data_IF_493218103433
#
_entry.id   IF_493218103433
#
_cell.length_a   1.000
_cell.length_b   1.000
_cell.length_c   1.000
_cell.angle_alpha   90.00
_cell.angle_beta   90.00
_cell.angle_gamma   90.00
#
_symmetry.space_group_name_H-M   'P 1'
#
loop_
_entity.id
_entity.type
_entity.pdbx_description
1 polymer ?
#
# COMPACT_ATOMS: atom_id res chain seq x y z
N UNK A 1 69.15 -8.01 -18.51
CA UNK A 1 69.23 -6.38 -18.58
C UNK A 1 68.50 -5.44 -18.71
N UNK A 2 68.33 -4.28 -18.29
CA UNK A 2 67.08 -2.87 -18.24
C UNK A 2 67.69 -2.49 -19.48
N UNK A 3 66.46 -1.80 -20.31
CA UNK A 3 66.58 -1.47 -21.54
C UNK A 3 66.77 -0.14 -21.66
N UNK A 4 66.37 0.54 -20.50
CA UNK A 4 66.59 1.70 -20.00
C UNK A 4 67.85 2.14 -19.07
N UNK A 5 68.67 3.06 -20.17
CA UNK A 5 70.05 2.68 -19.51
C UNK A 5 71.23 2.00 -19.58
N UNK A 6 71.08 0.65 -20.37
CA UNK A 6 71.52 -0.66 -20.77
C UNK A 6 72.13 -0.99 -19.15
N UNK A 7 71.05 -1.12 -18.43
CA UNK A 7 71.91 -1.58 -17.27
C UNK A 7 71.75 -3.54 -16.87
N UNK A 8 72.63 -3.95 -16.77
CA UNK A 8 73.36 -5.14 -16.59
C UNK A 8 72.62 -5.61 -15.33
N UNK A 9 71.68 -6.05 -15.37
CA UNK A 9 70.62 -6.86 -14.14
C UNK A 9 71.59 -7.89 -13.00
N UNK A 10 71.38 -9.07 -14.51
CA UNK A 10 71.96 -10.54 -14.04
C UNK A 10 73.07 -11.19 -15.08
N UNK A 11 73.78 -11.60 -14.84
CA UNK A 11 74.58 -12.57 -16.03
C UNK A 11 74.83 -14.12 -15.51
N UNK A 12 74.56 -14.78 -16.09
CA UNK A 12 75.58 -16.19 -16.15
C UNK A 12 76.46 -16.68 -17.32
N UNK A 13 77.15 -16.87 -16.82
CA UNK A 13 78.34 -17.13 -17.63
C UNK A 13 79.04 -18.49 -17.29
N UNK A 14 80.04 -19.26 -18.08
CA UNK A 14 80.67 -20.47 -17.83
C UNK A 14 80.14 -21.64 -16.94
N UNK A 15 78.93 -21.13 -16.99
CA UNK A 15 77.98 -22.56 -15.48
C UNK A 15 78.00 -21.88 -14.43
N UNK A 16 78.24 -20.42 -14.29
CA UNK A 16 77.80 -19.38 -12.97
C UNK A 16 77.03 -18.32 -12.94
N UNK A 17 76.78 -18.41 -11.40
CA UNK A 17 75.96 -16.72 -11.68
C UNK A 17 77.55 -15.93 -11.32
N UNK A 18 77.19 -14.39 -11.99
CA UNK A 18 78.39 -13.41 -11.98
C UNK A 18 77.86 -12.19 -10.75
N UNK A 19 77.21 -12.52 -9.59
CA UNK A 19 76.44 -11.39 -8.97
C UNK A 19 77.66 -9.91 -9.40
N UNK A 20 78.83 -10.10 -9.67
CA UNK A 20 79.84 -9.29 -9.05
C UNK A 20 79.63 -8.21 -10.40
N UNK A 21 79.28 -8.42 -11.38
CA UNK A 21 78.81 -7.90 -13.09
C UNK A 21 77.39 -7.40 -12.92
N UNK A 22 76.74 -7.47 -11.33
CA UNK A 22 75.35 -6.80 -11.50
C UNK A 22 75.81 -5.33 -11.04
N UNK A 23 74.83 -4.31 -11.86
CA UNK A 23 74.93 -3.03 -11.27
C UNK A 23 73.92 -2.79 -9.90
N UNK A 24 75.10 -1.65 -9.55
CA UNK A 24 74.80 -1.65 -7.88
C UNK A 24 73.29 -1.59 -7.51
N UNK A 25 72.45 -1.05 -8.82
CA UNK A 25 70.76 -0.68 -8.25
C UNK A 25 70.33 -2.25 -8.02
N UNK A 26 71.15 -3.35 -8.76
CA UNK A 26 69.84 -4.37 -8.46
C UNK A 26 70.91 -5.54 -7.96
N UNK A 27 71.83 -5.19 -7.12
CA UNK A 27 73.12 -5.99 -6.64
C UNK A 27 72.12 -6.11 -5.33
N UNK A 28 71.86 -7.69 -5.24
CA UNK A 28 71.75 -8.36 -4.23
C UNK A 28 70.41 -8.04 -3.84
N UNK A 29 69.15 -7.76 -5.10
CA UNK A 29 67.70 -7.76 -4.98
C UNK A 29 67.58 -8.57 -6.13
N UNK A 30 67.98 -8.85 -7.37
CA UNK A 30 68.45 -9.46 -8.34
C UNK A 30 68.48 -10.62 -8.37
N UNK A 31 67.82 -11.91 -9.13
CA UNK A 31 68.67 -13.64 -9.08
C UNK A 31 67.52 -14.55 -9.98
N UNK A 32 68.25 -15.56 -10.50
CA UNK A 32 67.57 -16.46 -11.26
C UNK A 32 67.32 -17.65 -10.50
N UNK A 33 66.42 -18.20 -10.60
CA UNK A 33 65.95 -19.50 -10.05
C UNK A 33 66.68 -20.89 -10.77
N UNK A 34 67.77 -20.83 -9.43
CA UNK A 34 69.09 -21.83 -9.90
C UNK A 34 68.42 -23.13 -9.83
N UNK A 35 67.70 -23.04 -9.77
CA UNK A 35 66.96 -24.91 -9.72
C UNK A 35 66.09 -24.71 -11.06
N UNK A 36 65.93 -24.22 -12.39
CA UNK A 36 65.31 -24.01 -13.17
C UNK A 36 66.43 -23.45 -14.47
N UNK A 37 67.67 -23.74 -14.16
CA UNK A 37 68.77 -23.24 -14.85
C UNK A 37 68.88 -24.03 -15.84
N UNK A 38 68.95 -25.73 -15.09
CA UNK A 38 69.51 -26.69 -15.85
C UNK A 38 68.22 -27.18 -17.07
N UNK A 39 66.91 -26.55 -16.64
CA UNK A 39 65.98 -26.73 -17.49
C UNK A 39 66.16 -25.70 -18.70
N UNK A 40 66.66 -24.97 -18.69
CA UNK A 40 66.78 -23.70 -19.66
C UNK A 40 65.96 -22.88 -19.34
N UNK A 41 65.87 -22.11 -18.21
CA UNK A 41 64.71 -21.42 -17.80
C UNK A 41 65.63 -19.98 -17.38
N UNK A 42 65.64 -19.24 -17.58
CA UNK A 42 66.55 -18.00 -17.46
C UNK A 42 65.67 -16.63 -16.75
N UNK A 43 64.62 -17.22 -15.78
CA UNK A 43 63.27 -16.40 -15.61
C UNK A 43 64.36 -15.48 -14.21
N UNK A 44 64.19 -14.03 -14.09
CA UNK A 44 64.60 -13.57 -13.41
C UNK A 44 63.58 -12.49 -12.28
N UNK A 45 64.13 -13.34 -10.91
CA UNK A 45 63.46 -13.31 -9.83
C UNK A 45 63.91 -11.41 -9.24
N UNK A 46 63.19 -10.26 -9.54
CA UNK A 46 63.61 -9.08 -8.42
C UNK A 46 62.78 -9.50 -7.47
N UNK A 47 63.45 -8.74 -6.12
CA UNK A 47 63.30 -8.65 -4.54
C UNK A 47 62.97 -6.89 -4.79
N UNK A 48 62.02 -6.53 -3.52
CA UNK A 48 61.82 -5.40 -2.79
C UNK A 48 61.82 -4.66 -4.40
N UNK A 49 61.53 -4.56 -5.51
CA UNK A 49 60.73 -3.63 -6.30
C UNK A 49 60.23 -2.25 -6.16
N UNK A 50 60.97 -1.35 -6.70
CA UNK A 50 60.91 0.32 -6.65
C UNK A 50 59.87 0.68 -7.93
N UNK A 51 59.27 1.52 -7.65
CA UNK A 51 58.92 1.97 -8.87
C UNK A 51 59.39 2.66 -10.02
N UNK A 52 60.83 3.11 -10.05
CA UNK A 52 61.86 3.29 -10.59
C UNK A 52 62.23 2.06 -11.19
N UNK A 53 62.12 1.01 -11.35
CA UNK A 53 62.50 -0.23 -11.15
C UNK A 53 61.64 -0.48 -12.88
N UNK A 54 60.39 -0.10 -13.07
CA UNK A 54 59.11 0.12 -13.91
C UNK A 54 60.18 0.41 -15.23
N UNK A 55 59.67 -0.64 -15.95
CA UNK A 55 60.12 -0.48 -17.78
C UNK A 55 60.57 -1.34 -18.66
N UNK A 56 61.28 -1.84 -19.38
CA UNK A 56 61.16 -3.39 -20.29
C UNK A 56 62.78 -3.70 -20.06
N UNK A 57 62.57 -4.93 -20.06
CA UNK A 57 64.16 -5.90 -18.92
C UNK A 57 64.10 -6.75 -20.56
N UNK A 58 65.30 -6.82 -20.32
CA UNK A 58 65.51 -8.00 -21.82
C UNK A 58 66.34 -8.80 -21.27
N UNK A 59 66.08 -10.50 -21.60
CA UNK A 59 66.61 -11.64 -21.60
C UNK A 59 67.63 -11.92 -22.87
N UNK A 60 69.16 -11.54 -22.62
CA UNK A 60 69.59 -12.01 -23.94
C UNK A 60 70.46 -13.06 -23.47
N UNK A 61 69.97 -14.02 -24.68
CA UNK A 61 70.53 -15.69 -24.78
C UNK A 61 71.85 -15.62 -25.48
N UNK A 62 72.78 -15.69 -25.37
CA UNK A 62 73.87 -15.74 -26.36
C UNK A 62 74.47 -17.29 -26.20
N UNK A 63 74.88 -17.85 -27.54
CA UNK A 63 75.33 -19.51 -27.77
C UNK A 63 76.01 -19.17 -29.01
N UNK A 64 77.23 -20.17 -29.11
CA UNK A 64 78.12 -19.94 -30.32
C UNK A 64 77.69 -19.57 -31.74
N UNK A 65 76.24 -19.66 -31.86
CA UNK A 65 75.63 -19.63 -33.33
C UNK A 65 74.80 -18.80 -33.55
N UNK A 66 74.14 -18.44 -32.34
CA UNK A 66 72.84 -17.73 -31.96
C UNK A 66 72.47 -16.55 -30.53
N UNK A 67 71.73 -15.51 -31.29
CA UNK A 67 71.54 -14.50 -29.94
C UNK A 67 70.00 -14.55 -29.96
N UNK A 68 69.32 -14.71 -28.88
CA UNK A 68 68.00 -14.61 -28.73
C UNK A 68 67.46 -13.81 -27.58
N UNK A 69 66.91 -12.82 -28.12
CA UNK A 69 66.52 -12.00 -27.10
C UNK A 69 64.81 -12.01 -26.71
N UNK A 70 64.70 -11.86 -25.36
CA UNK A 70 62.95 -11.95 -25.43
C UNK A 70 62.69 -10.52 -24.92
N UNK A 71 62.01 -9.58 -24.62
CA UNK A 71 61.46 -8.49 -24.24
C UNK A 71 60.62 -8.69 -22.94
N UNK A 72 60.71 -8.46 -21.74
CA UNK A 72 59.65 -8.57 -20.77
C UNK A 72 59.15 -6.88 -20.17
N UNK A 73 57.92 -6.52 -19.98
CA UNK A 73 57.32 -5.46 -19.51
C UNK A 73 57.21 -5.81 -17.77
N UNK A 74 58.18 -4.91 -16.79
CA UNK A 74 57.41 -4.60 -16.09
C UNK A 74 56.66 -3.02 -15.22
N UNK A 75 55.37 -3.54 -15.64
CA UNK A 75 55.11 -2.47 -15.73
C UNK A 75 54.69 -2.37 -13.78
N UNK A 76 54.58 -1.04 -13.53
CA UNK A 76 54.62 -1.12 -11.58
C UNK A 76 53.17 -1.82 -11.34
N UNK A 77 53.25 -2.67 -10.08
CA UNK A 77 52.31 -3.13 -9.68
C UNK A 77 51.23 -2.01 -8.63
N UNK A 78 50.50 -1.77 -9.61
CA UNK A 78 49.21 -0.62 -8.79
C UNK A 78 48.46 -1.68 -7.71
N UNK A 79 48.30 -1.53 -6.33
CA UNK A 79 47.86 -1.93 -5.96
C UNK A 79 45.68 -1.59 -5.76
N UNK A 80 45.26 -2.21 -5.53
CA UNK A 80 43.67 -2.06 -5.46
C UNK A 80 43.19 -1.82 -4.04
N UNK A 81 42.32 -0.94 -3.77
CA UNK A 81 41.59 -0.73 -2.42
C UNK A 81 40.10 -1.27 -2.71
N UNK A 82 40.21 -2.78 -1.69
CA UNK A 82 38.56 -2.55 -1.89
C UNK A 82 37.69 -2.81 -0.74
N UNK A 83 36.56 -2.19 -0.69
CA UNK A 83 35.34 -2.24 0.43
C UNK A 83 34.41 -2.93 0.27
N UNK A 84 33.22 -2.39 1.04
CA UNK A 84 31.95 -3.21 0.25
C UNK A 84 30.74 -2.66 -0.81
N UNK A 85 30.49 -3.39 -1.53
CA UNK A 85 30.14 -2.87 -2.55
C UNK A 85 28.39 -2.22 -2.16
N UNK A 86 28.22 -2.84 -1.23
CA UNK A 86 26.65 -2.46 -0.46
C UNK A 86 26.78 -1.49 0.73
N UNK A 87 25.54 -0.93 1.29
CA UNK A 87 25.91 0.26 2.48
C UNK A 87 25.54 -0.92 4.03
N UNK A 88 26.46 -0.51 4.97
CA UNK A 88 26.48 -1.22 6.32
C UNK A 88 24.74 -0.87 7.06
N UNK A 89 24.42 -1.68 7.28
CA UNK A 89 23.30 -1.40 7.58
C UNK A 89 23.43 -1.84 9.32
N UNK A 90 23.49 -0.89 10.38
CA UNK A 90 23.72 -0.83 11.87
C UNK A 90 22.66 -0.33 12.73
N UNK A 91 22.40 -1.59 13.65
CA UNK A 91 21.81 -1.07 14.52
C UNK A 91 22.45 0.12 15.94
N UNK A 92 21.56 1.08 16.20
CA UNK A 92 22.29 2.06 16.79
C UNK A 92 23.47 1.81 18.01
N UNK A 93 23.28 1.66 19.41
CA UNK A 93 24.44 1.04 20.06
C UNK A 93 25.41 0.01 19.87
N UNK A 94 25.24 -0.45 18.87
CA UNK A 94 26.01 -1.68 18.28
C UNK A 94 27.53 -1.03 17.97
N UNK A 95 28.36 -2.37 17.49
CA UNK A 95 29.36 -2.08 16.66
C UNK A 95 29.51 -2.33 15.27
N UNK A 96 30.09 -1.97 14.57
CA UNK A 96 30.53 -1.84 13.04
C UNK A 96 31.97 -2.05 12.33
N UNK A 97 32.14 -3.39 11.60
CA UNK A 97 33.66 -2.64 10.54
C UNK A 97 33.31 -2.41 9.88
N UNK A 98 33.91 -1.41 8.75
CA UNK A 98 34.06 -1.12 7.88
C UNK A 98 35.30 -1.62 7.03
N UNK A 99 34.46 -2.27 6.12
CA UNK A 99 35.73 -2.92 5.17
C UNK A 99 36.69 -2.31 4.44
N UNK A 100 38.10 -2.81 4.73
CA UNK A 100 39.21 -2.25 3.84
C UNK A 100 40.60 -2.71 3.78
N UNK A 101 40.63 -3.08 2.51
CA UNK A 101 41.41 -4.02 2.32
C UNK A 101 42.69 -4.08 1.02
N UNK A 102 43.54 -4.69 0.64
CA UNK A 102 44.69 -4.69 -0.28
C UNK A 102 44.57 -6.40 -1.11
N UNK A 103 44.86 -6.78 -2.13
CA UNK A 103 45.04 -8.06 -2.06
C UNK A 103 46.55 -8.74 -1.77
N UNK A 104 47.38 -7.70 -2.08
CA UNK A 104 48.77 -7.59 -1.34
C UNK A 104 49.77 -7.06 -0.65
N UNK A 105 49.92 -7.95 0.57
CA UNK A 105 50.39 -6.57 1.26
C UNK A 105 51.17 -5.74 1.46
N UNK A 106 51.45 -4.58 1.97
CA UNK A 106 51.98 -3.22 1.50
C UNK A 106 53.28 -3.12 2.41
N UNK A 107 54.61 -2.27 2.38
CA UNK A 107 55.23 -2.47 3.65
C UNK A 107 55.23 -1.32 4.41
N UNK A 108 55.64 -1.85 5.86
CA UNK A 108 54.98 -1.07 6.81
C UNK A 108 55.72 -0.09 6.85
N UNK A 109 56.92 0.01 6.55
CA UNK A 109 57.71 1.49 6.81
C UNK A 109 57.03 2.81 5.99
N UNK A 110 56.42 2.41 4.73
CA UNK A 110 55.68 3.79 3.80
C UNK A 110 54.17 3.38 3.95
N UNK A 111 53.67 3.04 4.79
CA UNK A 111 52.10 3.04 5.00
C UNK A 111 51.49 4.34 5.69
N UNK A 112 50.64 4.75 4.93
CA UNK A 112 50.50 5.62 5.68
C UNK A 112 48.15 5.06 5.77
N UNK A 113 47.59 5.48 6.15
CA UNK A 113 45.84 4.49 6.10
C UNK A 113 45.04 5.61 7.22
N UNK A 114 44.50 6.42 6.39
CA UNK A 114 43.37 7.13 6.80
C UNK A 114 41.78 6.79 6.51
N UNK A 115 41.32 6.72 8.02
CA UNK A 115 39.39 6.58 7.67
C UNK A 115 39.08 7.73 7.67
N UNK A 116 38.39 8.68 7.05
CA UNK A 116 37.73 10.15 6.94
C UNK A 116 36.43 9.88 6.63
N UNK A 117 35.77 10.78 7.00
CA UNK A 117 34.30 11.14 6.92
C UNK A 117 34.35 12.27 5.81
N UNK A 118 33.29 11.61 4.50
CA UNK A 118 33.47 12.21 3.22
C UNK A 118 32.41 13.34 2.88
N UNK A 119 31.46 13.29 4.22
CA UNK A 119 30.38 14.91 4.35
C UNK A 119 31.21 16.01 5.32
N UNK A 120 32.16 15.57 6.01
CA UNK A 120 32.37 16.73 7.21
C UNK A 120 34.37 16.64 7.08
N UNK A 121 34.66 15.41 5.90
CA UNK A 121 36.35 15.74 6.00
C UNK A 121 37.06 15.14 7.29
N UNK A 122 36.36 14.88 8.36
CA UNK A 122 36.67 14.52 9.58
C UNK A 122 37.92 13.32 9.91
N UNK A 123 38.71 13.58 9.91
CA UNK A 123 39.50 12.15 10.45
C UNK A 123 39.00 11.41 11.43
N UNK A 124 38.75 9.97 11.32
CA UNK A 124 38.35 8.82 12.43
C UNK A 124 39.42 8.32 12.71
N UNK A 125 40.43 7.51 11.97
CA UNK A 125 41.81 7.06 12.45
C UNK A 125 42.80 7.17 11.81
N UNK A 126 43.53 7.24 12.63
CA UNK A 126 45.42 7.43 11.13
C UNK A 126 46.21 5.83 11.76
N UNK A 127 46.51 5.28 11.10
CA UNK A 127 47.69 4.48 10.92
C UNK A 127 48.66 5.45 9.96
N UNK A 128 50.14 5.48 11.05
CA UNK A 128 51.51 6.22 9.99
C UNK A 128 52.35 5.66 10.79
N UNK A 129 53.70 5.37 10.21
CA UNK A 129 54.71 5.12 10.95
C UNK A 129 54.55 4.02 11.69
N UNK A 130 53.88 2.56 11.24
CA UNK A 130 53.97 1.66 11.77
C UNK A 130 52.84 1.38 12.86
N UNK A 131 52.49 2.41 13.19
CA UNK A 131 51.67 2.65 14.97
C UNK A 131 50.24 2.82 14.20
N UNK A 132 49.10 2.64 14.70
CA UNK A 132 47.44 3.53 14.66
C UNK A 132 48.18 4.98 15.88
N UNK A 133 48.01 5.83 15.24
CA UNK A 133 47.30 6.89 15.99
C UNK A 133 46.04 7.48 16.67
N UNK A 134 45.67 7.38 17.59
CA UNK A 134 44.37 7.42 18.34
C UNK A 134 44.62 8.98 18.87
N UNK A 135 45.51 9.44 19.31
CA UNK A 135 45.44 10.85 19.36
C UNK A 135 45.28 11.92 18.52
N UNK A 136 45.27 11.27 17.38
CA UNK A 136 44.84 12.19 15.69
C UNK A 136 43.16 12.21 15.81
N UNK A 137 42.77 11.12 16.25
CA UNK A 137 41.29 11.07 15.75
C UNK A 137 40.26 12.38 16.76
N UNK A 138 39.20 12.63 15.82
CA UNK A 138 38.33 13.60 15.70
C UNK A 138 37.80 13.71 17.18
N UNK A 139 37.44 14.49 18.04
CA UNK A 139 36.66 13.85 19.41
C UNK A 139 35.47 12.83 19.44
N UNK A 140 34.99 13.07 18.03
CA UNK A 140 33.58 12.01 18.34
C UNK A 140 33.87 10.80 18.49
N UNK A 141 35.38 10.26 17.91
CA UNK A 141 35.24 8.72 17.52
C UNK A 141 36.62 8.61 18.65
N UNK A 142 36.86 8.97 19.56
CA UNK A 142 38.35 8.78 20.33
C UNK A 142 37.19 7.61 21.34
N UNK A 143 38.35 6.48 21.24
CA UNK A 143 37.97 5.70 22.04
C UNK A 143 36.69 4.79 20.88
N UNK A 144 36.17 4.80 20.12
CA UNK A 144 35.45 4.23 20.05
C UNK A 144 35.60 3.78 18.39
N UNK A 145 36.60 4.48 17.62
CA UNK A 145 37.42 3.77 16.02
C UNK A 145 38.90 3.06 16.58
N UNK A 146 38.93 1.85 16.03
CA UNK A 146 40.15 1.23 16.07
C UNK A 146 40.58 0.49 14.62
N UNK A 147 41.50 0.19 14.60
CA UNK A 147 42.43 -0.52 13.49
C UNK A 147 42.33 -1.93 14.33
N UNK A 148 42.32 -2.92 13.21
CA UNK A 148 43.26 -4.08 13.64
C UNK A 148 44.57 -4.73 13.55
N UNK A 149 44.57 -4.07 14.41
CA UNK A 149 46.36 -3.93 14.40
C UNK A 149 47.53 -5.25 13.91
N UNK A 150 47.04 -6.55 14.24
CA UNK A 150 47.63 -7.54 13.81
C UNK A 150 46.94 -8.05 12.46
N UNK A 151 45.81 -7.50 11.33
CA UNK A 151 45.73 -7.60 10.30
C UNK A 151 46.41 -6.73 9.38
N UNK A 152 46.74 -5.58 9.91
CA UNK A 152 47.69 -4.36 8.71
C UNK A 152 48.68 -5.02 8.31
N UNK A 153 49.87 -5.67 8.72
CA UNK A 153 50.67 -6.76 7.82
C UNK A 153 50.03 -7.05 7.02
N UNK A 154 48.87 -7.66 7.15
CA UNK A 154 48.36 -8.68 5.93
C UNK A 154 47.12 -8.34 5.25
N UNK A 155 47.62 -6.44 4.71
CA UNK A 155 46.70 -5.85 4.08
C UNK A 155 44.95 -5.89 4.80
N UNK A 156 44.85 -5.90 5.82
CA UNK A 156 44.11 -5.55 5.92
C UNK A 156 43.66 -4.56 6.73
N UNK A 157 43.13 -3.58 6.32
CA UNK A 157 42.93 -1.97 7.01
C UNK A 157 41.63 -1.65 7.63
N UNK A 158 40.78 -2.52 7.75
CA UNK A 158 39.71 -2.26 8.32
C UNK A 158 39.37 -1.93 9.75
N UNK A 159 38.18 -0.65 9.91
CA UNK A 159 38.27 0.28 10.80
C UNK A 159 36.81 -0.64 11.54
N UNK A 160 36.98 -0.57 13.30
CA UNK A 160 36.36 -0.99 14.24
C UNK A 160 35.68 -0.07 14.30
N UNK A 161 34.12 0.55 14.55
CA UNK A 161 33.50 1.51 15.02
C UNK A 161 32.94 1.10 16.18
N UNK A 162 32.80 1.13 17.48
CA UNK A 162 31.83 1.18 18.57
C UNK A 162 30.91 1.88 19.32
N UNK A 163 29.94 1.86 19.30
CA UNK A 163 29.14 2.23 20.12
C UNK A 163 28.46 3.51 18.84
N UNK A 164 27.86 2.74 18.03
CA UNK A 164 27.39 3.62 16.70
C UNK A 164 26.26 4.66 17.47
N UNK A 165 26.09 5.49 16.52
CA UNK A 165 24.84 6.16 16.61
C UNK A 165 24.00 6.93 15.65
N UNK A 166 23.16 7.92 15.80
CA UNK A 166 22.62 8.29 14.75
C UNK A 166 23.53 9.17 13.94
N UNK A 167 24.57 10.17 14.63
CA UNK A 167 25.25 11.09 13.90
C UNK A 167 26.40 10.28 12.88
N UNK A 168 26.51 9.05 13.24
CA UNK A 168 27.43 7.99 12.43
C UNK A 168 26.97 7.84 11.13
N UNK A 169 25.58 7.91 11.09
CA UNK A 169 25.19 7.99 9.45
C UNK A 169 26.26 8.81 8.83
N UNK A 170 26.54 8.15 7.65
CA UNK A 170 26.95 8.87 6.39
C UNK A 170 28.06 7.82 5.75
N UNK A 171 28.68 8.46 4.52
CA UNK A 171 29.86 8.11 3.81
C UNK A 171 31.23 8.19 4.48
N UNK A 172 32.18 7.31 4.38
CA UNK A 172 33.39 6.92 5.45
C UNK A 172 33.94 6.94 3.40
N UNK A 173 35.55 6.89 4.25
CA UNK A 173 36.17 6.76 2.82
C UNK A 173 37.87 5.93 3.82
N UNK A 174 38.06 5.21 3.21
CA UNK A 174 39.39 4.25 3.30
C UNK A 174 40.20 4.87 2.39
N UNK A 175 41.55 5.83 2.71
CA UNK A 175 42.67 6.11 1.56
C UNK A 175 44.03 5.35 2.10
N UNK A 176 44.89 4.98 1.18
CA UNK A 176 45.54 3.96 1.82
C UNK A 176 46.87 4.58 0.80
N UNK A 177 47.74 4.90 1.48
CA UNK A 177 49.12 5.88 0.81
C UNK A 177 49.80 5.07 0.87
N UNK A 178 51.09 4.99 -0.12
CA UNK A 178 52.66 4.44 -0.39
C UNK A 178 53.50 5.72 -0.83
N UNK A 179 54.61 5.46 -1.02
CA UNK A 179 55.50 6.34 -1.35
C UNK A 179 54.82 7.32 -3.13
N UNK A 180 54.42 6.20 -3.30
CA UNK A 180 54.25 6.24 -5.14
C UNK A 180 52.44 6.21 -5.21
N UNK A 181 52.01 5.81 -4.62
CA UNK A 181 50.25 6.31 -5.13
C UNK A 181 49.66 6.22 -3.97
N UNK A 182 48.21 6.61 -4.00
CA UNK A 182 47.01 6.55 -3.58
C UNK A 182 45.83 6.51 -3.75
N UNK A 183 45.66 4.90 -3.42
CA UNK A 183 44.15 4.73 -3.28
C UNK A 183 43.00 4.99 -2.37
N UNK A 184 41.70 4.39 -2.80
CA UNK A 184 41.06 4.40 -1.73
C UNK A 184 39.81 3.51 -2.49
N UNK A 185 39.02 3.29 -1.03
CA UNK A 185 37.17 2.92 -1.49
C UNK A 185 36.92 3.81 -0.15
N UNK A 186 35.41 3.88 -0.61
CA UNK A 186 34.33 4.03 -0.11
C UNK A 186 33.19 3.26 1.10
N UNK A 187 32.85 3.38 1.82
CA UNK A 187 32.29 2.72 3.13
C UNK A 187 30.57 3.48 3.49
N UNK A 188 29.52 3.09 2.71
CA UNK A 188 28.51 4.10 3.80
C UNK A 188 27.85 3.48 5.01
N UNK A 189 27.55 4.18 5.92
CA UNK A 189 26.48 3.55 6.96
C UNK A 189 25.44 3.80 7.22
N UNK A 190 24.33 3.10 7.00
CA UNK A 190 23.00 3.81 7.44
C UNK A 190 22.63 2.86 8.72
N UNK A 191 21.71 3.46 9.57
CA UNK A 191 21.21 3.08 11.02
C UNK A 191 19.83 1.91 10.28
N UNK A 192 20.05 0.85 10.99
CA UNK A 192 18.64 0.66 10.93
C UNK A 192 17.34 1.00 11.69
N UNK A 193 16.81 1.49 10.74
CA UNK A 193 15.40 1.93 11.00
C UNK A 193 14.41 0.99 11.53
N UNK A 194 13.32 1.27 12.69
CA UNK A 194 12.13 0.92 13.09
C UNK A 194 11.39 0.75 11.76
N UNK A 195 10.71 -0.39 11.18
CA UNK A 195 9.32 0.04 9.88
C UNK A 195 8.06 -0.46 10.84
N UNK A 196 7.60 0.28 10.69
CA UNK A 196 5.89 0.00 11.21
C UNK A 196 4.74 0.33 10.18
N UNK A 197 4.57 -0.80 9.76
CA UNK A 197 3.41 -0.96 8.35
C UNK A 197 2.14 -1.25 8.86
N UNK A 198 1.04 -0.31 8.44
CA UNK A 198 -0.13 -0.40 9.09
C UNK A 198 -1.24 -0.67 7.53
N UNK A 199 -2.75 -0.86 7.37
CA UNK A 199 -3.27 -0.65 6.46
C UNK A 199 -3.25 0.79 5.65
N UNK A 200 -3.06 0.75 4.50
CA UNK A 200 -3.21 2.05 3.69
C UNK A 200 -4.21 2.22 3.49
N UNK A 201 -5.29 1.17 3.58
CA UNK A 201 -7.03 1.64 3.71
C UNK A 201 -7.61 1.63 4.70
N UNK A 202 -8.77 2.46 4.36
CA UNK A 202 -9.50 2.39 5.99
C UNK A 202 -10.32 0.95 5.49
N UNK A 203 -10.62 0.47 6.67
CA UNK A 203 -10.92 -1.04 7.00
C UNK A 203 -12.66 -0.85 7.05
N UNK A 204 -13.76 -1.79 6.54
CA UNK A 204 -15.14 -1.26 6.12
C UNK A 204 -15.90 -2.27 7.03
N UNK A 205 -16.51 -2.64 7.84
CA UNK A 205 -16.88 -3.78 8.71
C UNK A 205 -18.61 -3.00 9.31
N UNK A 206 -19.75 -4.39 9.53
CA UNK A 206 -21.04 -4.60 10.34
C UNK A 206 -20.67 -4.58 11.27
N UNK A 207 -21.38 -3.80 12.48
CA UNK A 207 -21.59 -4.36 13.82
C UNK A 207 -21.79 -6.18 13.89
N UNK A 208 -21.14 -6.39 14.87
CA UNK A 208 -20.97 -7.94 15.05
C UNK A 208 -20.33 -8.59 14.39
N UNK A 209 -19.27 -8.16 12.94
CA UNK A 209 -18.18 -9.08 12.80
C UNK A 209 -16.54 -8.62 13.03
N UNK A 210 -16.36 -10.03 12.85
CA UNK A 210 -14.64 -9.91 13.43
C UNK A 210 -13.93 -8.72 12.20
N UNK A 211 -12.60 -8.00 12.57
CA UNK A 211 -12.03 -7.70 11.61
C UNK A 211 -10.58 -7.67 11.96
N UNK A 212 -9.56 -7.27 11.38
CA UNK A 212 -8.12 -7.70 11.73
C UNK A 212 -7.76 -6.03 11.16
N UNK A 213 -6.80 -5.18 11.68
CA UNK A 213 -6.38 -4.15 11.74
C UNK A 213 -4.90 -4.75 11.73
N UNK A 214 -4.35 -4.30 10.45
CA UNK A 214 -2.78 -4.69 10.07
C UNK A 214 -1.83 -3.92 11.06
N UNK A 215 -0.93 -4.77 12.07
CA UNK A 215 0.65 -4.16 12.05
C UNK A 215 1.45 -4.83 12.15
N UNK A 216 2.61 -4.38 10.86
CA UNK A 216 3.42 -5.00 10.93
C UNK A 216 4.83 -4.57 11.48
N UNK A 217 5.57 -5.26 11.71
CA UNK A 217 7.11 -4.51 12.25
C UNK A 217 8.16 -5.40 11.76
N UNK A 218 8.94 -4.63 10.69
CA UNK A 218 10.00 -5.20 10.45
C UNK A 218 11.45 -4.45 10.81
N UNK A 219 11.83 -5.45 12.20
CA UNK A 219 13.17 -5.16 12.94
C UNK A 219 13.94 -6.44 12.94
N UNK A 220 15.13 -5.94 12.99
CA UNK A 220 16.08 -7.46 13.46
C UNK A 220 16.52 -7.09 14.97
N UNK A 221 15.48 -6.59 15.78
CA UNK A 221 15.09 -5.98 17.25
C UNK A 221 15.04 -7.10 17.88
N UNK A 222 15.19 -7.75 19.48
CA UNK A 222 14.95 -8.59 19.88
C UNK A 222 13.21 -8.48 20.49
N UNK A 223 12.29 -9.46 20.65
CA UNK A 223 10.97 -9.37 21.13
C UNK A 223 10.86 -9.27 22.36
N UNK A 224 12.14 -9.05 23.50
CA UNK A 224 11.89 -8.44 24.85
C UNK A 224 12.60 -6.98 24.56
N UNK A 225 12.56 -6.39 23.84
CA UNK A 225 13.10 -4.78 23.70
C UNK A 225 12.08 -4.12 22.87
N UNK A 226 10.99 -4.69 22.21
CA UNK A 226 9.82 -4.53 21.56
C UNK A 226 8.70 -4.26 23.25
N UNK A 227 8.34 -3.31 22.67
CA UNK A 227 7.20 -3.17 23.73
C UNK A 227 5.77 -2.11 22.69
N UNK A 228 5.03 -2.84 22.38
CA UNK A 228 3.51 -2.54 20.89
C UNK A 228 2.75 -2.75 21.46
N UNK A 229 1.58 -1.24 21.41
CA UNK A 229 0.45 -0.77 22.08
C UNK A 229 -0.42 -1.16 20.94
N UNK A 230 -1.48 -1.35 20.51
CA UNK A 230 -2.57 -0.48 20.58
C UNK A 230 -3.47 0.44 20.87
N UNK A 231 -3.95 1.35 20.60
CA UNK A 231 -4.53 2.40 21.05
C UNK A 231 -5.69 2.38 19.78
N UNK A 232 -7.07 3.42 20.59
CA UNK A 232 -7.82 3.75 20.11
C UNK A 232 -7.56 4.96 20.22
N UNK A 233 -7.39 5.92 19.33
CA UNK A 233 -7.07 7.41 19.31
C UNK A 233 -8.26 8.60 20.15
N UNK A 234 -9.47 8.22 19.60
CA UNK A 234 -10.41 8.75 20.18
C UNK A 234 -10.77 8.41 21.74
N UNK A 235 -10.04 9.24 22.46
CA UNK A 235 -10.18 8.61 23.87
C UNK A 235 -8.72 8.13 24.33
N UNK A 236 -7.69 7.77 24.16
CA UNK A 236 -6.77 7.16 24.38
C UNK A 236 -6.35 5.97 25.30
N UNK A 237 -7.28 5.18 24.79
CA UNK A 237 -7.87 4.13 25.50
C UNK A 237 -6.83 2.66 24.88
N UNK A 238 -6.11 2.14 26.06
CA UNK A 238 -5.39 0.94 25.56
C UNK A 238 -6.20 -0.16 24.90
N UNK A 239 -6.02 -0.76 24.02
CA UNK A 239 -6.70 -1.70 23.06
C UNK A 239 -5.71 -3.20 23.69
N UNK A 240 -4.46 -2.60 23.08
CA UNK A 240 -3.76 -4.66 23.65
C UNK A 240 -2.20 -3.94 23.65
N UNK A 241 -1.42 -4.39 24.87
CA UNK A 241 -0.02 -4.13 25.13
C UNK A 241 0.61 -5.58 25.03
N UNK A 242 1.80 -5.29 24.34
CA UNK A 242 2.21 -6.45 24.26
C UNK A 242 4.04 -5.76 25.06
N UNK A 243 4.84 -6.40 25.98
CA UNK A 243 5.96 -6.09 26.76
C UNK A 243 6.73 -7.14 27.54
N UNK A 244 7.86 -7.05 27.23
CA UNK A 244 8.72 -7.36 27.92
C UNK A 244 8.62 -9.09 27.04
N UNK A 245 9.14 -9.29 25.91
CA UNK A 245 8.22 -10.23 25.20
C UNK A 245 6.97 -10.96 25.45
N UNK A 246 6.04 -10.33 26.35
CA UNK A 246 4.72 -11.01 26.21
C UNK A 246 4.03 -10.22 26.05
N UNK A 247 2.43 -11.06 25.56
CA UNK A 247 0.86 -10.72 25.54
C UNK A 247 0.86 -9.65 27.38
N UNK A 248 0.01 -8.60 27.56
CA UNK A 248 -0.78 -8.51 28.38
C UNK A 248 -1.71 -8.09 28.53
N UNK A 249 -2.97 -8.89 28.61
CA UNK A 249 -3.98 -8.88 28.30
C UNK A 249 -4.71 -8.40 29.50
N UNK A 250 -3.95 -7.94 30.62
CA UNK A 250 -4.90 -7.34 32.22
C UNK A 250 -4.56 -6.08 31.64
N UNK A 251 -3.67 -5.28 30.81
CA UNK A 251 -3.42 -3.93 30.41
C UNK A 251 -4.50 -3.74 29.97
N UNK A 252 -5.68 -4.53 28.82
CA UNK A 252 -6.91 -4.61 28.35
C UNK A 252 -8.01 -3.18 28.90
N UNK A 253 -8.37 -2.25 28.39
CA UNK A 253 -9.39 -1.49 28.85
C UNK A 253 -10.72 -2.18 28.68
N UNK A 254 -11.56 -2.19 29.83
CA UNK A 254 -12.99 -2.88 29.73
C UNK A 254 -13.61 -3.24 28.97
N UNK A 255 -13.66 -1.78 27.67
CA UNK A 255 -14.45 -2.22 25.98
C UNK A 255 -14.12 -3.35 25.51
N UNK A 256 -12.65 -3.20 25.60
CA UNK A 256 -12.33 -4.45 24.22
C UNK A 256 -11.70 -5.81 25.04
N UNK A 257 -11.86 -5.72 26.38
CA UNK A 257 -11.28 -6.96 27.34
C UNK A 257 -12.09 -8.20 26.66
N UNK A 258 -11.41 -8.90 25.86
CA UNK A 258 -11.88 -10.37 25.49
C UNK A 258 -12.80 -10.43 24.13
N UNK A 259 -12.54 -9.06 23.59
CA UNK A 259 -12.93 -8.65 21.91
C UNK A 259 -11.73 -8.63 21.40
N UNK A 260 -10.44 -8.23 21.76
CA UNK A 260 -9.52 -8.04 21.30
C UNK A 260 -8.06 -8.96 21.46
N UNK A 261 -7.58 -9.42 20.68
CA UNK A 261 -6.57 -10.34 20.34
C UNK A 261 -5.44 -10.32 19.57
N UNK A 262 -4.19 -10.38 19.45
CA UNK A 262 -3.15 -10.34 18.98
C UNK A 262 -2.64 -11.91 18.09
N UNK A 263 -2.06 -11.76 17.38
CA UNK A 263 -1.76 -12.85 16.64
C UNK A 263 -0.38 -13.65 17.17
N UNK A 264 -0.52 -14.66 18.30
CA UNK A 264 0.51 -15.06 19.34
C UNK A 264 1.71 -15.48 18.65
N UNK A 265 1.41 -16.68 17.90
CA UNK A 265 2.11 -17.34 16.64
C UNK A 265 3.13 -16.84 15.16
N UNK A 266 2.50 -15.82 15.24
CA UNK A 266 3.17 -14.82 14.16
C UNK A 266 3.90 -13.61 14.58
N UNK A 267 3.72 -13.23 16.01
CA UNK A 267 4.74 -12.11 16.93
C UNK A 267 6.03 -12.41 16.41
N UNK A 268 6.29 -13.59 16.06
CA UNK A 268 8.29 -13.79 16.27
C UNK A 268 8.42 -13.69 14.71
N UNK A 269 7.60 -13.60 13.76
CA UNK A 269 7.71 -13.00 12.52
C UNK A 269 7.28 -11.53 12.06
N UNK A 270 7.30 -10.87 13.28
CA UNK A 270 7.40 -9.41 13.55
C UNK A 270 5.54 -9.05 12.91
N UNK A 271 4.37 -9.94 12.97
CA UNK A 271 3.31 -9.63 13.13
C UNK A 271 2.30 -8.69 14.48
N UNK A 272 2.28 -7.70 14.78
CA UNK A 272 1.08 -7.48 15.55
C UNK A 272 -0.01 -6.63 15.35
N UNK A 273 -0.65 -7.37 14.66
CA UNK A 273 -2.09 -7.11 14.03
C UNK A 273 -3.28 -7.68 15.21
N UNK A 274 -4.12 -6.30 15.14
CA UNK A 274 -4.64 -6.83 15.97
C UNK A 274 -6.10 -7.33 15.30
N UNK A 275 -7.06 -8.42 16.21
CA UNK A 275 -8.23 -8.94 15.86
C UNK A 275 -9.08 -8.41 16.71
N UNK A 276 -10.05 -7.80 16.18
CA UNK A 276 -11.14 -6.96 17.12
C UNK A 276 -12.26 -8.34 17.13
N UNK A 277 -12.95 -8.62 17.70
CA UNK A 277 -14.21 -9.47 17.46
C UNK A 277 -15.64 -8.64 18.30
N UNK A 278 -16.28 -9.14 17.42
CA UNK A 278 -17.68 -8.22 17.47
C UNK A 278 -17.77 -6.62 17.60
N UNK A 279 -17.38 -6.22 16.67
CA UNK A 279 -17.35 -4.89 16.26
C UNK A 279 -18.24 -3.69 16.56
N UNK A 280 -18.55 -2.97 17.38
CA UNK A 280 -19.63 -2.03 17.94
C UNK A 280 -19.74 -0.92 16.84
N UNK A 281 -20.61 -0.43 16.71
CA UNK A 281 -20.78 0.97 16.50
C UNK A 281 -20.17 2.22 16.93
N UNK A 282 -19.88 2.15 17.93
CA UNK A 282 -18.90 2.88 18.99
C UNK A 282 -17.50 2.61 18.32
N UNK A 283 -16.74 1.60 17.73
CA UNK A 283 -15.83 1.23 17.51
C UNK A 283 -14.74 2.12 16.76
N UNK A 284 -16.16 2.75 15.74
CA UNK A 284 -15.63 3.41 14.75
C UNK A 284 -14.67 4.57 15.01
N UNK A 285 -13.48 5.06 14.20
CA UNK A 285 -13.02 5.36 13.91
C UNK A 285 -11.36 5.39 13.65
N UNK A 286 -10.28 6.22 14.43
CA UNK A 286 -9.03 5.47 14.29
C UNK A 286 -8.17 4.91 15.68
N UNK A 287 -7.39 3.74 14.55
CA UNK A 287 -6.91 2.95 15.79
C UNK A 287 -5.08 2.99 15.19
N UNK A 288 -4.37 3.14 16.58
CA UNK A 288 -2.60 3.44 16.20
C UNK A 288 -2.00 2.16 16.56
N UNK A 289 -1.33 2.03 15.85
CA UNK A 289 -0.24 1.23 16.76
C UNK A 289 0.92 1.46 16.67
N UNK A 290 1.27 1.49 17.99
CA UNK A 290 2.80 2.49 18.38
C UNK A 290 4.04 1.47 18.79
N UNK A 291 4.91 1.04 17.70
CA UNK A 291 6.04 0.54 18.85
C UNK A 291 6.86 1.44 19.09
N UNK A 292 7.71 0.91 20.62
CA UNK A 292 8.14 2.08 21.10
C UNK A 292 9.67 0.70 21.23
N UNK A 293 10.76 1.13 20.95
CA UNK A 293 12.13 0.23 21.49
C UNK A 293 12.79 1.43 22.47
N UNK A 294 13.96 0.85 23.34
CA UNK A 294 14.70 2.01 24.28
C UNK A 294 14.55 3.07 23.37
N UNK A 295 14.88 3.19 22.00
CA UNK A 295 15.97 4.22 21.30
C UNK A 295 14.69 4.99 20.28
N UNK A 296 14.08 4.57 19.49
CA UNK A 296 13.20 4.75 18.57
C UNK A 296 11.41 4.52 19.09
N UNK A 297 10.45 5.32 18.67
CA UNK A 297 9.12 5.23 18.67
C UNK A 297 8.55 5.46 17.33
N UNK A 298 7.60 4.52 16.91
CA UNK A 298 7.39 4.63 15.47
C UNK A 298 5.57 4.35 15.57
N UNK A 299 4.74 4.36 14.59
CA UNK A 299 3.34 4.43 14.57
C UNK A 299 3.15 4.23 13.59
N UNK A 300 2.31 3.17 13.52
CA UNK A 300 1.13 3.17 12.03
C UNK A 300 -0.46 3.45 12.22
N UNK A 301 -1.36 3.92 11.85
CA UNK A 301 -2.65 4.25 12.01
C UNK A 301 -3.30 3.13 11.12
N UNK A 302 -4.76 2.63 11.41
CA UNK A 302 -5.98 2.02 11.18
C UNK A 302 -7.09 3.11 11.21
N UNK A 303 -7.83 3.15 9.99
CA UNK A 303 -9.55 3.91 10.65
C UNK A 303 -10.45 2.58 9.93
N UNK A 304 -10.99 2.53 11.33
CA UNK A 304 -12.37 1.92 11.60
C UNK A 304 -13.85 2.42 10.85
N UNK A 305 -14.24 2.15 10.10
CA UNK A 305 -15.42 2.17 9.44
C UNK A 305 -16.31 1.36 8.91
N UNK A 306 -17.80 1.85 9.50
CA UNK A 306 -18.90 1.24 9.55
C UNK A 306 -19.60 0.92 8.27
N UNK A 307 -20.14 -0.06 7.74
CA UNK A 307 -20.93 -0.38 6.75
C UNK A 307 -22.35 -0.19 7.14
N UNK A 308 -22.93 0.88 6.33
CA UNK A 308 -24.17 1.22 6.52
C UNK A 308 -25.22 -0.15 6.86
N UNK A 309 -25.64 -0.53 7.66
CA UNK A 309 -26.75 -1.55 7.89
C UNK A 309 -27.85 -1.02 6.81
N UNK A 310 -28.29 -0.04 7.01
CA UNK A 310 -29.22 1.12 6.16
C UNK A 310 -29.68 0.27 4.67
N UNK A 311 -28.63 0.33 4.13
CA UNK A 311 -28.92 0.05 2.74
C UNK A 311 -29.61 -1.64 3.01
N UNK A 312 -29.27 -2.49 3.36
CA UNK A 312 -29.81 -3.89 3.29
C UNK A 312 -31.43 -4.33 3.99
N UNK A 313 -31.34 -3.51 4.92
CA UNK A 313 -32.78 -3.19 5.82
C UNK A 313 -33.65 -2.61 4.89
N UNK A 314 -33.09 -1.50 4.34
CA UNK A 314 -34.34 -0.33 3.28
C UNK A 314 -34.62 -1.55 2.19
N UNK A 315 -33.03 -2.24 1.11
CA UNK A 315 -33.68 -3.34 0.08
C UNK A 315 -34.51 -4.37 0.74
N UNK A 316 -34.52 -4.96 2.00
CA UNK A 316 -35.39 -6.29 1.86
C UNK A 316 -36.77 -5.38 2.87
N UNK A 317 -37.16 -4.37 2.88
CA UNK A 317 -37.77 -3.92 3.39
C UNK A 317 -38.83 -3.30 2.08
N UNK A 318 -38.08 -2.66 0.36
CA UNK A 318 -38.32 -2.71 -0.21
C UNK A 318 -38.94 -3.70 -1.23
N UNK A 319 -38.36 -4.63 -1.11
CA UNK A 319 -38.76 -5.84 -1.70
C UNK A 319 -39.75 -6.31 -1.07
N UNK A 320 -40.02 -6.79 0.92
CA UNK A 320 -41.81 -7.08 0.84
C UNK A 320 -42.60 -6.29 0.95
N UNK A 321 -42.94 -4.55 0.96
CA UNK A 321 -43.54 -3.71 0.42
C UNK A 321 -44.05 -3.81 -1.12
N UNK A 322 -43.15 -3.64 -2.03
CA UNK A 322 -43.31 -3.80 -3.20
C UNK A 322 -43.56 -5.04 -4.05
N UNK A 323 -42.99 -5.85 -3.84
CA UNK A 323 -43.22 -7.44 -4.13
C UNK A 323 -45.30 -8.15 -4.11
N UNK A 324 -45.66 -7.84 -3.00
CA UNK A 324 -46.42 -8.68 -2.56
C UNK A 324 -47.90 -8.02 -3.32
N UNK A 325 -47.59 -6.32 -3.98
CA UNK A 325 -48.46 -5.39 -3.97
C UNK A 325 -48.34 -5.75 -5.35
N UNK A 326 -47.24 -5.52 -6.08
CA UNK A 326 -47.10 -6.15 -7.64
C UNK A 326 -47.72 -7.60 -8.34
N UNK A 327 -47.58 -8.67 -7.28
CA UNK A 327 -48.11 -9.85 -7.78
C UNK A 327 -49.22 -9.70 -7.47
N UNK A 328 -50.07 -9.29 -6.72
CA UNK A 328 -51.66 -9.09 -6.47
C UNK A 328 -52.17 -7.90 -7.64
N UNK A 329 -52.03 -6.65 -7.85
CA UNK A 329 -52.09 -6.09 -9.25
C UNK A 329 -51.76 -6.84 -10.44
N UNK A 330 -50.79 -7.53 -10.64
CA UNK A 330 -50.84 -8.71 -11.70
C UNK A 330 -52.01 -9.79 -11.65
N UNK A 331 -52.36 -10.06 -10.58
CA UNK A 331 -53.39 -10.81 -10.69
C UNK A 331 -54.52 -10.78 -10.67
N UNK A 332 -55.03 -9.11 -10.37
CA UNK A 332 -56.24 -8.38 -10.81
C UNK A 332 -56.26 -7.98 -12.08
N UNK A 333 -55.09 -7.99 -12.79
CA UNK A 333 -54.95 -7.61 -14.02
C UNK A 333 -55.41 -9.18 -15.07
N UNK A 334 -54.83 -10.11 -14.60
CA UNK A 334 -55.22 -11.22 -15.56
C UNK A 334 -56.65 -11.65 -15.21
N UNK A 335 -57.20 -11.99 -13.89
CA UNK A 335 -58.63 -11.94 -13.80
C UNK A 335 -58.91 -10.94 -14.65
N UNK A 336 -59.27 -9.99 -14.42
CA UNK A 336 -60.01 -8.93 -15.46
C UNK A 336 -59.55 -9.55 -16.96
N UNK A 337 -58.72 -9.73 -17.58
CA UNK A 337 -58.60 -10.36 -18.78
C UNK A 337 -59.37 -11.88 -19.45
N UNK A 338 -59.38 -12.59 -18.42
CA UNK A 338 -59.92 -13.95 -18.31
C UNK A 338 -61.60 -13.75 -18.14
N UNK A 339 -62.29 -13.74 -17.12
CA UNK A 339 -63.37 -13.90 -16.43
C UNK A 339 -64.12 -12.91 -15.84
N UNK A 340 -63.30 -11.26 -15.55
CA UNK A 340 -63.70 -10.61 -15.10
C UNK A 340 -64.38 -9.14 -15.52
N UNK A 341 -64.72 -7.97 -14.73
CA UNK A 341 -65.27 -6.67 -15.46
C UNK A 341 -63.74 -6.24 -15.51
N UNK A 342 -63.35 -5.40 -16.36
CA UNK A 342 -62.26 -4.83 -16.90
C UNK A 342 -62.07 -3.91 -16.32
N UNK A 343 -63.29 -3.23 -15.46
CA UNK A 343 -63.55 -1.96 -14.76
C UNK A 343 -62.90 -2.30 -13.41
N UNK A 344 -63.62 -3.49 -12.50
CA UNK A 344 -63.12 -4.13 -11.36
C UNK A 344 -61.65 -4.36 -11.91
N UNK A 345 -60.81 -4.67 -12.55
CA UNK A 345 -59.54 -5.26 -12.87
C UNK A 345 -58.59 -4.24 -12.65
N UNK A 346 -58.82 -2.93 -13.41
CA UNK A 346 -58.47 -1.64 -13.70
C UNK A 346 -57.78 -0.93 -12.03
N UNK A 347 -59.43 -0.88 -11.66
CA UNK A 347 -59.54 -0.16 -10.15
C UNK A 347 -58.49 -0.98 -9.22
N UNK A 348 -59.05 -2.90 -8.80
CA UNK A 348 -58.20 -3.33 -8.53
C UNK A 348 -56.65 -3.52 -8.33
N UNK A 349 -56.19 -3.28 -10.19
CA UNK A 349 -54.92 -3.05 -10.17
C UNK A 349 -54.03 -1.55 -9.53
N UNK A 350 -54.98 -0.76 -9.79
CA UNK A 350 -54.00 0.67 -9.32
C UNK A 350 -54.67 0.63 -8.23
N UNK A 351 -54.98 0.17 -7.21
CA UNK A 351 -55.30 0.47 -5.83
C UNK A 351 -54.03 -0.45 -4.94
N UNK A 352 -54.13 -1.42 -5.39
CA UNK A 352 -52.65 -1.93 -5.03
C UNK A 352 -51.20 -1.39 -5.61
N UNK A 353 -51.58 -1.23 -6.80
CA UNK A 353 -50.10 -0.04 -6.87
C UNK A 353 -49.96 1.18 -5.89
N UNK A 354 -50.84 1.53 -5.52
CA UNK A 354 -51.12 3.02 -4.64
C UNK A 354 -50.57 2.79 -3.87
N UNK A 355 -50.89 1.50 -2.63
CA UNK A 355 -50.45 0.77 -1.54
C UNK A 355 -49.39 0.86 -1.06
N UNK A 356 -48.31 0.28 -2.26
CA UNK A 356 -46.84 0.80 -2.16
C UNK A 356 -46.35 1.81 -1.13
N UNK A 357 -47.77 3.14 -1.65
CA UNK A 357 -47.08 4.69 -1.55
C UNK A 357 -47.46 4.65 -0.17
N UNK A 358 -49.04 4.19 0.68
CA UNK A 358 -48.94 4.44 1.80
C UNK A 358 -47.85 3.36 2.54
N UNK A 359 -47.82 2.35 2.17
CA UNK A 359 -46.65 1.44 3.16
C UNK A 359 -45.40 1.86 3.09
N UNK A 360 -45.22 2.84 2.18
CA UNK A 360 -43.88 3.47 2.65
C UNK A 360 -43.80 4.48 3.33
N UNK A 361 -45.23 5.27 3.37
CA UNK A 361 -45.27 6.07 3.99
C UNK A 361 -45.37 6.05 5.89
N UNK A 362 -45.32 4.83 6.20
CA UNK A 362 -46.13 4.19 7.94
C UNK A 362 -44.34 3.52 8.02
N UNK A 363 -42.91 3.48 7.17
CA UNK A 363 -42.03 3.06 7.17
C UNK A 363 -41.34 3.74 8.15
N UNK A 364 -40.55 3.06 9.26
CA UNK A 364 -39.17 3.54 10.64
C UNK A 364 -38.40 4.21 9.59
N UNK A 365 -38.07 3.69 8.56
CA UNK A 365 -36.83 3.95 7.40
C UNK A 365 -37.23 4.86 6.50
N UNK A 366 -38.21 5.74 6.37
CA UNK A 366 -38.37 6.82 5.07
C UNK A 366 -37.64 8.04 5.28
N UNK A 367 -36.37 8.16 6.41
CA UNK A 367 -35.76 8.96 6.54
C UNK A 367 -34.21 8.69 5.75
N UNK A 368 -34.09 7.78 5.37
CA UNK A 368 -32.92 7.09 4.71
C UNK A 368 -33.09 7.41 3.25
N UNK A 369 -34.13 7.20 2.36
CA UNK A 369 -34.54 7.58 0.93
C UNK A 369 -34.07 8.62 0.89
N UNK A 370 -33.46 8.68 -0.34
CA UNK A 370 -33.39 9.63 -1.00
C UNK A 370 -34.49 11.18 -1.30
N UNK A 371 -34.05 12.21 -0.87
CA UNK A 371 -34.85 14.11 -0.55
C UNK A 371 -36.27 13.69 -1.33
N UNK A 372 -36.05 13.27 -2.73
CA UNK A 372 -36.88 13.28 -3.61
C UNK A 372 -38.03 11.89 -3.41
N UNK A 373 -37.58 10.64 -3.30
CA UNK A 373 -38.66 10.06 -3.10
C UNK A 373 -38.99 10.41 -1.57
N UNK A 374 -39.31 10.66 0.02
CA UNK A 374 -39.38 11.15 0.89
C UNK A 374 -40.58 11.94 1.17
N UNK A 375 -40.18 12.77 0.25
CA UNK A 375 -41.09 13.81 -0.52
C UNK A 375 -42.34 13.45 -0.87
N UNK A 376 -42.50 12.48 -1.77
CA UNK A 376 -43.39 11.59 -2.34
C UNK A 376 -44.05 10.31 -1.70
N UNK A 377 -43.33 9.93 -1.14
CA UNK A 377 -44.15 8.91 0.06
C UNK A 377 -45.40 9.94 1.39
N UNK A 378 -44.50 10.96 1.81
CA UNK A 378 -44.89 11.55 2.78
C UNK A 378 -45.85 13.38 2.76
N UNK A 379 -45.97 12.95 1.26
CA UNK A 379 -46.93 14.22 0.82
C UNK A 379 -48.22 13.54 0.22
N UNK A 380 -47.56 13.13 -0.63
CA UNK A 380 -48.56 12.79 -1.84
C UNK A 380 -49.62 10.94 -1.78
N UNK A 381 -48.49 10.27 -1.42
CA UNK A 381 -49.59 9.10 -1.23
C UNK A 381 -50.84 9.04 -1.16
N UNK A 382 -51.46 9.87 0.23
CA UNK A 382 -53.01 9.64 0.67
C UNK A 382 -53.91 10.98 -0.39
N UNK A 383 -53.08 11.96 -0.60
CA UNK A 383 -54.20 12.19 -1.74
C UNK A 383 -54.04 11.67 -3.10
N UNK A 384 -53.51 11.08 -3.70
CA UNK A 384 -53.37 10.22 -4.94
C UNK A 384 -54.30 9.11 -4.73
N UNK A 385 -54.42 7.99 -3.51
CA UNK A 385 -54.87 6.95 -3.16
C UNK A 385 -56.66 7.36 -3.04
N UNK A 386 -56.85 8.78 -2.43
CA UNK A 386 -58.24 9.25 -2.87
C UNK A 386 -58.78 9.55 -3.85
N UNK A 387 -57.87 10.08 -5.17
CA UNK A 387 -58.55 10.51 -6.13
C UNK A 387 -58.82 9.12 -6.80
N UNK A 388 -57.93 7.85 -6.90
CA UNK A 388 -57.93 6.78 -7.41
C UNK A 388 -59.63 6.11 -6.97
N UNK A 389 -59.81 5.68 -5.56
CA UNK A 389 -60.54 5.14 -5.20
C UNK A 389 -61.99 6.08 -5.85
N UNK A 390 -62.00 7.41 -5.54
CA UNK A 390 -63.16 8.47 -5.95
C UNK A 390 -63.22 7.94 -7.54
N UNK A 391 -62.56 7.90 -7.95
CA UNK A 391 -62.23 7.95 -9.87
C UNK A 391 -62.80 6.67 -9.76
N UNK A 392 -62.70 5.60 -9.40
CA UNK A 392 -62.85 4.08 -9.71
C UNK A 392 -64.53 3.79 -8.83
N UNK A 393 -64.80 4.25 -7.91
CA UNK A 393 -66.17 4.45 -7.87
C UNK A 393 -66.96 4.97 -8.50
N UNK A 394 -66.86 6.29 -8.58
CA UNK A 394 -67.49 7.11 -9.73
C UNK A 394 -67.41 6.55 -11.35
N UNK A 395 -66.44 6.07 -11.60
CA UNK A 395 -66.34 4.78 -13.06
C UNK A 395 -67.66 3.99 -12.81
N UNK A 396 -67.54 3.27 -11.79
CA UNK A 396 -68.46 1.86 -11.63
C UNK A 396 -69.92 2.38 -11.31
N UNK A 397 -70.34 3.71 -10.72
CA UNK A 397 -71.34 4.53 -11.14
C UNK A 397 -71.83 4.95 -12.42
N UNK A 398 -70.83 5.32 -13.27
CA UNK A 398 -71.07 6.17 -14.20
C UNK A 398 -71.62 4.82 -15.33
N UNK A 399 -71.01 3.73 -15.39
CA UNK A 399 -71.36 2.43 -16.02
C UNK A 399 -72.43 2.30 -16.05
N UNK A 400 -72.83 1.96 -14.53
CA UNK A 400 -74.51 2.00 -14.43
C UNK A 400 -75.09 2.88 -14.31
N UNK A 401 -75.24 4.32 -14.70
CA UNK A 401 -76.05 4.85 -15.06
C UNK A 401 -75.61 4.86 -16.87
N UNK A 402 -75.10 4.87 -17.58
CA UNK A 402 -74.63 4.87 -18.82
C UNK A 402 -75.71 3.83 -19.26
N UNK A 403 -75.68 2.43 -18.54
CA UNK A 403 -76.29 1.59 -18.97
C UNK A 403 -78.05 1.52 -18.86
N UNK A 404 -78.23 2.09 -17.32
CA UNK A 404 -79.47 2.32 -17.01
C UNK A 404 -80.23 2.92 -17.67
N UNK A 405 -79.95 4.59 -18.35
CA UNK A 405 -80.22 5.32 -19.36
C UNK A 405 -80.39 5.19 -20.86
N UNK A 406 -80.57 4.29 -21.50
CA UNK A 406 -80.12 4.26 -22.88
C UNK A 406 -80.57 4.64 -23.68
N UNK A 407 -81.66 5.51 -23.93
CA UNK A 407 -82.72 6.26 -24.61
C UNK A 407 -82.51 7.88 -24.67
N UNK A 408 -81.42 8.56 -24.35
CA UNK A 408 -81.12 9.95 -24.80
C UNK A 408 -79.61 9.83 -24.67
N UNK A 409 -79.33 11.06 -25.48
CA UNK A 409 -78.15 11.00 -25.85
C UNK A 409 -77.38 12.37 -25.42
N UNK A 410 -78.30 13.31 -25.21
CA UNK A 410 -78.26 14.42 -24.52
C UNK A 410 -77.92 14.51 -22.66
N UNK A 411 -78.38 13.78 -22.24
CA UNK A 411 -78.28 12.95 -20.99
C UNK A 411 -76.80 12.40 -20.71
N UNK A 412 -76.34 11.38 -21.29
CA UNK A 412 -75.32 11.10 -21.28
C UNK A 412 -73.65 12.05 -21.41
N UNK A 413 -74.20 12.58 -22.47
CA UNK A 413 -72.79 13.88 -22.44
C UNK A 413 -73.04 14.90 -21.36
N UNK A 414 -73.79 15.39 -21.18
CA UNK A 414 -74.60 16.22 -19.41
C UNK A 414 -73.45 15.56 -18.69
N UNK A 415 -73.86 13.94 -18.64
CA UNK A 415 -73.74 13.37 -16.88
C UNK A 415 -71.64 13.17 -17.20
N UNK A 416 -71.42 13.28 -18.33
CA UNK A 416 -69.86 13.32 -18.91
C UNK A 416 -69.39 14.41 -18.15
N UNK A 417 -70.12 15.36 -18.88
CA UNK A 417 -69.36 16.78 -18.69
C UNK A 417 -69.20 17.11 -17.24
N UNK A 418 -70.07 16.86 -16.52
CA UNK A 418 -70.47 17.29 -14.77
C UNK A 418 -69.57 16.06 -14.48
N UNK A 419 -69.24 15.21 -14.57
CA UNK A 419 -68.54 14.62 -14.02
C UNK A 419 -67.02 14.77 -14.32
N UNK A 420 -66.56 15.43 -15.36
CA UNK A 420 -65.00 16.18 -15.61
C UNK A 420 -64.89 17.32 -15.58
N UNK A 421 -65.95 18.12 -14.78
CA UNK A 421 -66.15 19.45 -13.87
C UNK A 421 -65.51 18.28 -12.52
N UNK A 422 -66.01 17.52 -12.32
CA UNK A 422 -65.86 17.10 -10.64
C UNK A 422 -64.06 16.64 -10.55
N UNK A 423 -63.79 16.12 -11.46
CA UNK A 423 -62.85 15.97 -11.71
C UNK A 423 -61.56 16.55 -11.89
N UNK A 424 -61.88 17.41 -12.49
CA UNK A 424 -61.04 19.16 -12.77
C UNK A 424 -60.85 19.82 -11.33
N UNK A 425 -62.00 19.82 -10.89
CA UNK A 425 -62.03 20.54 -9.56
C UNK A 425 -61.45 19.70 -8.22
N UNK A 426 -60.89 18.65 -8.56
CA UNK A 426 -60.47 17.43 -7.68
C UNK A 426 -58.54 18.28 -8.05
N UNK A 427 -58.59 17.67 -9.06
CA UNK A 427 -57.19 17.94 -9.61
C UNK A 427 -56.59 19.50 -9.17
N UNK A 428 -57.77 20.63 -9.62
CA UNK A 428 -57.47 22.11 -9.23
C UNK A 428 -56.94 22.05 -7.75
N UNK A 429 -57.76 21.55 -7.24
CA UNK A 429 -58.08 21.83 -5.34
C UNK A 429 -56.23 20.84 -4.82
N UNK A 430 -55.93 19.84 -5.30
CA UNK A 430 -54.14 18.92 -5.23
C UNK A 430 -53.60 20.36 -5.63
N UNK A 431 -53.39 20.79 -6.94
CA UNK A 431 -52.76 21.31 -7.31
C UNK A 431 -52.19 22.87 -6.97
N UNK A 432 -53.63 23.17 -6.44
CA UNK A 432 -53.10 24.52 -5.38
C UNK A 432 -53.11 24.38 -4.21
N UNK A 433 -53.43 23.22 -3.80
CA UNK A 433 -52.42 22.91 -2.15
C UNK A 433 -51.13 22.63 -2.23
N UNK A 434 -50.63 21.69 -3.51
CA UNK A 434 -48.76 21.60 -3.76
C UNK A 434 -48.18 22.73 -3.95
N UNK A 435 -49.16 23.63 -5.13
CA UNK A 435 -48.02 24.83 -5.08
C UNK A 435 -48.34 25.91 -3.83
N UNK A 436 -49.07 26.09 -3.09
CA UNK A 436 -49.25 26.45 -1.46
C UNK A 436 -48.32 26.40 -0.91
N UNK A 437 -47.72 25.35 -0.73
CA UNK A 437 -46.51 24.94 -0.28
C UNK A 437 -45.61 24.87 -0.20
N UNK A 438 -44.92 25.28 -2.30
CA UNK A 438 -43.78 25.84 -2.52
C UNK A 438 -43.50 24.49 -3.68
N UNK A 439 -43.83 23.82 -3.42
CA UNK A 439 -43.44 22.13 -4.25
C UNK A 439 -43.75 22.26 -5.75
N UNK A 440 -42.56 22.38 -6.58
CA UNK A 440 -42.62 22.81 -7.97
C UNK A 440 -42.67 21.17 -8.72
N UNK A 441 -41.72 20.36 -7.97
CA UNK A 441 -41.76 18.88 -8.27
C UNK A 441 -43.57 18.46 -8.64
N UNK A 442 -43.55 18.29 -7.38
CA UNK A 442 -45.47 17.69 -7.18
C UNK A 442 -46.24 18.20 -7.98
N UNK A 443 -46.02 19.48 -8.45
CA UNK A 443 -47.28 19.84 -9.33
C UNK A 443 -46.75 19.18 -10.92
N UNK A 444 -45.64 19.09 -11.05
CA UNK A 444 -45.40 18.26 -12.33
C UNK A 444 -45.84 16.76 -12.55
N UNK A 445 -45.53 16.13 -11.44
CA UNK A 445 -46.08 14.76 -11.31
C UNK A 445 -47.64 14.33 -11.00
N UNK A 446 -48.21 16.07 -10.45
CA UNK A 446 -49.95 15.65 -10.35
C UNK A 446 -50.18 16.30 -12.14
N UNK A 447 -49.34 17.08 -12.30
CA UNK A 447 -50.21 17.03 -14.28
C UNK A 447 -50.21 16.19 -14.76
N UNK A 448 -49.20 15.19 -14.93
CA UNK A 448 -48.53 14.24 -15.41
C UNK A 448 -49.44 12.98 -15.24
N UNK A 449 -49.77 12.60 -13.89
CA UNK A 449 -50.62 11.61 -13.38
C UNK A 449 -52.31 11.94 -13.97
N UNK A 450 -52.83 13.60 -14.23
CA UNK A 450 -54.34 13.90 -14.28
C UNK A 450 -54.39 13.85 -15.93
N UNK A 451 -52.78 13.89 -16.47
CA UNK A 451 -53.09 13.75 -18.24
C UNK A 451 -53.25 12.34 -18.31
N UNK A 452 -52.55 11.50 -18.23
CA UNK A 452 -52.62 9.75 -18.23
C UNK A 452 -54.13 9.21 -17.58
N UNK A 453 -54.52 10.12 -16.99
CA UNK A 453 -56.21 9.94 -16.02
C UNK A 453 -57.19 10.15 -17.07
N UNK A 454 -56.87 11.19 -17.63
CA UNK A 454 -57.93 12.07 -18.39
C UNK A 454 -57.61 11.16 -20.18
N UNK A 455 -56.64 10.80 -20.51
CA UNK A 455 -56.73 9.73 -22.01
C UNK A 455 -57.03 8.59 -21.42
N UNK A 456 -56.98 7.78 -20.26
CA UNK A 456 -57.83 6.33 -19.59
C UNK A 456 -59.18 6.91 -19.81
N UNK A 457 -59.90 7.98 -19.39
CA UNK A 457 -61.21 8.12 -19.14
C UNK A 457 -61.84 8.47 -20.75
N UNK A 458 -60.95 9.36 -21.86
CA UNK A 458 -60.89 9.22 -23.06
C UNK A 458 -60.78 7.75 -23.70
N UNK A 459 -60.07 6.79 -23.15
CA UNK A 459 -60.44 5.49 -24.26
C UNK A 459 -61.89 4.92 -23.43
N UNK A 460 -62.11 5.20 -22.16
CA UNK A 460 -62.93 4.04 -21.70
C UNK A 460 -64.28 4.56 -22.63
N UNK A 461 -64.84 5.87 -22.51
CA UNK A 461 -65.92 6.93 -23.26
C UNK A 461 -65.83 6.62 -24.52
N UNK A 462 -64.73 6.52 -25.54
CA UNK A 462 -64.78 6.38 -26.98
C UNK A 462 -65.09 4.46 -27.28
N UNK A 463 -64.54 3.57 -25.96
CA UNK A 463 -64.18 2.09 -26.50
C UNK A 463 -65.16 1.14 -25.61
N UNK A 464 -65.58 1.85 -24.94
CA UNK A 464 -66.82 1.09 -23.87
C UNK A 464 -68.22 0.83 -24.25
N UNK A 465 -68.28 1.89 -25.52
CA UNK A 465 -69.45 1.60 -26.26
C UNK A 465 -69.81 0.30 -27.21
N UNK A 466 -67.96 -0.44 -27.41
CA UNK A 466 -68.02 -0.93 -28.52
C UNK A 466 -67.99 -2.66 -28.19
N UNK A 467 -68.76 -3.36 -27.68
CA UNK A 467 -68.61 -4.86 -27.37
C UNK A 467 -69.59 -5.81 -27.12
N UNK A 468 -70.63 -5.54 -28.50
CA UNK A 468 -71.71 -6.55 -27.95
C UNK A 468 -71.22 -7.65 -28.73
N UNK A 469 -70.83 -8.99 -27.61
CA UNK A 469 -70.43 -10.08 -28.43
C UNK A 469 -71.75 -10.68 -28.67
N UNK A 470 -72.19 -10.67 -30.09
CA UNK A 470 -72.90 -11.44 -31.10
C UNK A 470 -72.22 -12.35 -31.66
N UNK A 471 -72.11 -13.47 -30.77
CA UNK A 471 -71.10 -14.85 -30.88
C UNK A 471 -71.61 -16.15 -30.01
N UNK A 472 -72.38 -15.88 -30.74
CA UNK A 472 -73.64 -17.54 -30.08
C UNK A 472 -72.80 -18.64 -30.97
N UNK A 473 -72.35 -19.68 -30.21
CA UNK A 473 -71.80 -20.47 -30.67
C UNK A 473 -73.29 -21.51 -30.62
N UNK A 474 -73.63 -22.86 -31.43
CA UNK A 474 -74.34 -23.63 -31.15
C UNK A 474 -74.18 -24.45 -31.04
N UNK A 475 -74.45 -24.77 -29.89
CA UNK A 475 -74.71 -26.48 -29.54
C UNK A 475 -75.89 -27.28 -30.06
N UNK A 476 -75.61 -28.09 -31.22
CA UNK A 476 -76.53 -29.31 -31.86
C UNK A 476 -78.05 -28.89 -31.86
#
# INVERSE_FOLDING_TARGET
>A
MKTDGEILVLLFSEGENRPESQHERFRGRAEFFSEEIPKGNFSLKLRDVKTEDKGEFMCKVHTDRESVNAPAWLQGLGFAVRGPAMPLVVQLGASVTLPCSVDTPLPLHELEVEWMRVDSATLVNLFQEGESRPESQSPAYSGRADFFSEEISKGNFSLLLRNVTSEDKGLYKCVVHTEHESHETEVKIDIERLVVTGADLPISAYAGQDVILNCSVDTHVPLKELEVEWIKTNGEILVLLFSEGENRPESQHERFRGRAEFFSEEIPKGNFSLKLRDVKTEDKGEFMCKVHTDRESVNATVWLRELDESNRALLLYCLQVSVPCILTSIAFAIWGYIEGSVGEAFVGSAINFMRILILFRVAPYIKILPDECCEIFTYMALPLDNLVITTGINSVVLQTLFTYRASDSEAKTLTGILFGIVLLSLFISLAVHSVSKGRRTCVVFLCHTFTILMEILFLFTTYGSGFSLSGKLPLM
#
